data_IF_642209646400
#
_entry.id   IF_642209646400
#
_cell.length_a   1.000
_cell.length_b   1.000
_cell.length_c   1.000
_cell.angle_alpha   90.00
_cell.angle_beta   90.00
_cell.angle_gamma   90.00
#
_symmetry.space_group_name_H-M   'P 1'
#
loop_
_entity.id
_entity.type
_entity.pdbx_description
1 polymer ?
#
# COMPACT_ATOMS: atom_id res chain seq x y z
N UNK A 1 22.30 9.31 -25.79
CA UNK A 1 22.12 7.76 -25.76
C UNK A 1 21.64 7.77 -24.30
N UNK A 2 20.44 6.74 -24.44
CA UNK A 2 19.75 6.27 -23.02
C UNK A 2 20.21 5.62 -21.68
N UNK A 3 19.85 6.58 -20.66
CA UNK A 3 20.77 6.43 -19.82
C UNK A 3 20.50 4.29 -19.39
N UNK A 4 19.49 3.94 -19.24
CA UNK A 4 19.34 2.35 -19.74
C UNK A 4 20.63 1.63 -20.58
N UNK A 5 20.75 2.34 -21.96
CA UNK A 5 21.53 1.54 -22.53
C UNK A 5 23.32 1.85 -22.52
N UNK A 6 23.61 2.68 -21.56
CA UNK A 6 24.69 3.23 -21.22
C UNK A 6 25.43 2.41 -20.05
N UNK A 7 24.42 2.38 -19.07
CA UNK A 7 24.52 0.62 -17.71
C UNK A 7 24.29 -0.15 -18.58
N UNK A 8 23.49 -0.83 -19.36
CA UNK A 8 23.03 -1.94 -19.98
C UNK A 8 22.24 -2.82 -19.17
N UNK A 9 21.00 -1.98 -18.93
CA UNK A 9 19.80 -2.02 -18.01
C UNK A 9 18.63 -3.02 -19.07
N UNK A 10 18.46 -4.02 -19.06
CA UNK A 10 17.64 -5.40 -19.05
C UNK A 10 15.84 -4.50 -18.95
N UNK A 11 15.95 -4.53 -18.20
CA UNK A 11 14.49 -3.83 -17.51
C UNK A 11 14.50 -2.11 -16.92
N UNK A 12 13.49 -1.61 -16.71
CA UNK A 12 13.54 0.03 -16.07
C UNK A 12 14.06 -0.33 -14.16
N UNK A 13 15.19 0.01 -13.96
CA UNK A 13 15.66 0.03 -12.67
C UNK A 13 14.81 0.94 -11.57
N UNK A 14 14.51 0.45 -10.48
CA UNK A 14 13.20 1.52 -9.86
C UNK A 14 12.02 1.80 -10.15
N UNK A 15 11.63 0.61 -11.02
CA UNK A 15 10.08 0.74 -11.61
C UNK A 15 8.88 0.58 -10.52
N UNK A 16 7.62 1.58 -10.50
CA UNK A 16 6.26 1.17 -9.95
C UNK A 16 5.91 -0.05 -10.09
N UNK A 17 5.50 -0.66 -11.35
CA UNK A 17 5.17 -1.80 -11.52
C UNK A 17 5.95 -2.95 -11.20
N UNK A 18 6.80 -2.64 -10.39
CA UNK A 18 7.32 -4.24 -10.07
C UNK A 18 6.18 -5.38 -9.49
N UNK A 19 6.68 -6.58 -10.60
CA UNK A 19 6.03 -7.86 -9.91
C UNK A 19 6.40 -8.40 -8.36
N UNK A 20 5.20 -8.95 -7.97
CA UNK A 20 5.15 -9.44 -6.44
C UNK A 20 6.24 -10.10 -6.40
N UNK A 21 7.16 -11.14 -7.23
CA UNK A 21 7.66 -12.36 -6.67
C UNK A 21 9.25 -11.41 -6.76
N UNK A 22 9.23 -10.28 -7.69
CA UNK A 22 10.59 -9.25 -7.72
C UNK A 22 10.76 -8.49 -6.46
N UNK A 23 9.79 -8.26 -5.43
CA UNK A 23 9.65 -7.28 -4.77
C UNK A 23 10.68 -7.44 -3.52
N UNK A 24 11.68 -6.51 -3.11
CA UNK A 24 12.24 -6.63 -2.03
C UNK A 24 12.05 -7.19 -0.36
N UNK A 25 11.94 -8.52 -0.05
CA UNK A 25 11.26 -8.74 1.15
C UNK A 25 11.91 -7.91 2.89
N UNK A 26 11.18 -6.82 2.76
CA UNK A 26 11.13 -5.87 3.58
C UNK A 26 10.55 -6.35 5.06
N UNK A 27 10.73 -6.02 6.32
CA UNK A 27 9.96 -6.68 7.64
C UNK A 27 9.26 -5.78 7.24
N UNK A 28 8.91 -4.61 6.97
CA UNK A 28 7.19 -4.17 6.77
C UNK A 28 6.13 -4.64 5.93
N UNK A 29 6.91 -5.47 5.21
CA UNK A 29 6.23 -5.81 3.91
C UNK A 29 5.90 -7.59 4.63
N UNK A 30 6.54 -7.79 5.32
CA UNK A 30 6.05 -9.47 6.55
C UNK A 30 5.27 -8.59 7.60
N UNK A 31 5.41 -8.11 7.97
CA UNK A 31 4.71 -7.41 9.21
C UNK A 31 3.12 -7.04 8.70
N UNK A 32 2.63 -6.44 7.82
CA UNK A 32 1.61 -6.00 7.07
C UNK A 32 0.94 -7.30 6.50
N UNK A 33 1.79 -8.42 6.08
CA UNK A 33 1.00 -9.86 5.35
C UNK A 33 0.25 -10.29 6.56
N UNK A 34 1.43 -10.24 7.95
CA UNK A 34 0.75 -11.07 8.90
C UNK A 34 -0.10 -10.39 9.29
N UNK A 35 -0.44 -9.42 9.62
CA UNK A 35 -1.43 -8.59 10.29
C UNK A 35 -2.73 -8.29 9.42
N UNK A 36 -2.70 -8.35 8.20
CA UNK A 36 -3.95 -8.68 7.24
C UNK A 36 -4.39 -10.27 7.80
N UNK A 37 -3.27 -11.01 7.50
CA UNK A 37 -4.01 -12.72 7.41
C UNK A 37 -4.71 -12.59 8.74
N UNK A 38 -3.72 -12.11 9.97
CA UNK A 38 -4.70 -12.29 11.41
C UNK A 38 -6.07 -11.60 11.65
N UNK A 39 -6.09 -10.43 10.45
CA UNK A 39 -7.12 -9.71 10.48
C UNK A 39 -8.28 -10.27 9.98
N UNK A 40 -8.10 -10.82 8.58
CA UNK A 40 -9.07 -11.75 7.72
C UNK A 40 -9.34 -13.21 8.72
N UNK A 41 -8.46 -13.81 9.56
CA UNK A 41 -8.69 -14.88 10.47
C UNK A 41 -9.72 -14.37 11.59
N UNK A 42 -9.82 -13.61 11.87
CA UNK A 42 -10.82 -12.78 12.87
C UNK A 42 -12.05 -12.18 12.30
N UNK A 43 -12.17 -11.82 10.94
CA UNK A 43 -12.99 -11.16 10.56
C UNK A 43 -13.29 -9.91 11.55
N UNK A 44 -12.31 -9.58 11.75
CA UNK A 44 -12.26 -7.74 12.08
C UNK A 44 -11.06 -6.49 11.50
N UNK A 45 -11.34 -5.56 12.37
CA UNK A 45 -10.48 -4.60 11.36
C UNK A 45 -9.09 -4.22 11.62
N UNK A 46 -8.36 -4.10 10.30
CA UNK A 46 -6.76 -3.13 10.77
C UNK A 46 -6.73 -2.18 10.05
N UNK A 47 -5.43 -1.07 10.74
CA UNK A 47 -5.00 -0.45 10.20
C UNK A 47 -3.71 -0.23 9.51
N UNK A 48 -3.11 0.01 8.90
CA UNK A 48 -2.05 0.58 8.04
C UNK A 48 -1.59 2.05 7.89
N UNK A 49 -0.40 2.04 8.51
CA UNK A 49 -0.44 3.49 8.29
C UNK A 49 1.55 3.65 8.13
N UNK A 50 1.71 5.52 7.66
CA UNK A 50 2.96 5.50 7.26
C UNK A 50 2.82 6.80 6.49
N UNK A 51 4.08 7.45 5.84
CA UNK A 51 4.05 8.44 5.50
C UNK A 51 4.16 8.37 3.71
N UNK A 52 3.75 9.66 3.05
CA UNK A 52 3.65 9.49 1.22
C UNK A 52 4.87 8.60 1.00
N UNK A 53 4.73 7.45 0.31
CA UNK A 53 5.74 6.92 -0.31
C UNK A 53 6.76 5.97 0.30
N UNK A 54 6.04 5.79 1.80
CA UNK A 54 6.65 4.27 2.90
C UNK A 54 6.48 2.91 1.89
N UNK A 55 5.44 2.62 1.26
CA UNK A 55 5.23 1.48 0.21
C UNK A 55 4.29 0.45 0.63
N UNK A 56 2.85 1.18 1.68
CA UNK A 56 1.87 1.26 2.27
C UNK A 56 0.95 -0.15 1.17
N UNK A 57 0.88 0.62 0.00
CA UNK A 57 0.03 0.38 -1.55
C UNK A 57 0.45 -0.98 -1.92
N UNK A 58 2.29 -0.92 -1.70
CA UNK A 58 2.92 -2.33 -2.13
C UNK A 58 2.75 -3.15 -1.47
N UNK A 59 2.90 -3.01 0.17
CA UNK A 59 2.70 -3.64 0.87
C UNK A 59 1.45 -4.51 1.02
N UNK A 60 -0.38 -3.68 1.11
CA UNK A 60 -1.37 -4.68 0.57
C UNK A 60 -1.51 -5.52 -0.49
N UNK A 61 -0.79 -4.94 -1.58
CA UNK A 61 -0.92 -5.20 -3.02
C UNK A 61 0.23 -6.93 -2.93
N UNK A 62 0.85 -6.78 -1.99
CA UNK A 62 1.73 -8.05 -1.06
C UNK A 62 1.24 -8.92 -0.70
N UNK A 63 0.42 -8.49 0.33
CA UNK A 63 -0.82 -8.89 1.02
C UNK A 63 -1.45 -10.26 0.16
N UNK A 64 -2.45 -8.89 -0.38
CA UNK A 64 -3.27 -9.23 -1.20
C UNK A 64 -2.86 -10.58 -2.07
N UNK A 65 -1.74 -10.29 -2.96
CA UNK A 65 -1.61 -11.44 -3.66
C UNK A 65 -1.04 -12.40 -3.12
N UNK A 66 -0.88 -12.63 -1.54
CA UNK A 66 -0.73 -14.00 -0.88
C UNK A 66 -1.32 -14.83 -0.37
N UNK A 67 -3.01 -14.19 -0.59
CA UNK A 67 -4.04 -15.23 -0.46
C UNK A 67 -4.42 -16.00 -1.62
N UNK A 68 -5.23 -16.99 -1.13
CA UNK A 68 -5.44 -18.24 -1.94
C UNK A 68 -6.76 -17.45 -2.74
N UNK A 69 -7.12 -17.41 -3.99
CA UNK A 69 -8.69 -16.78 -4.52
C UNK A 69 -9.39 -17.59 -4.22
N UNK A 70 -9.37 -18.94 -4.26
CA UNK A 70 -10.59 -19.93 -3.47
C UNK A 70 -10.93 -19.94 -2.09
N UNK A 71 -9.94 -19.51 -1.03
CA UNK A 71 -10.32 -18.95 0.07
C UNK A 71 -10.93 -17.35 0.33
N UNK A 72 -10.42 -16.30 -0.42
CA UNK A 72 -10.89 -15.03 -0.26
C UNK A 72 -10.91 -14.57 -1.70
N UNK A 73 -12.07 -13.49 -1.12
CA UNK A 73 -12.84 -12.84 -2.13
C UNK A 73 -12.25 -11.70 -1.73
N UNK A 74 -11.07 -10.47 -2.43
CA UNK A 74 -10.36 -9.49 -1.64
C UNK A 74 -10.98 -8.26 -2.57
N UNK A 75 -11.51 -7.25 -2.31
CA UNK A 75 -12.03 -5.99 -2.85
C UNK A 75 -11.28 -5.05 -2.24
N UNK A 76 -10.10 -4.30 -3.54
CA UNK A 76 -9.68 -3.00 -2.85
C UNK A 76 -10.04 -2.03 -3.59
N UNK A 77 -10.25 -0.74 -2.67
CA UNK A 77 -11.16 0.57 -3.05
C UNK A 77 -9.97 1.32 -2.95
N UNK A 78 -9.68 2.55 -3.42
CA UNK A 78 -9.42 4.26 -3.30
C UNK A 78 -10.55 5.04 -2.72
N UNK A 79 -9.94 5.35 -1.09
CA UNK A 79 -10.90 6.45 -0.68
C UNK A 79 -10.88 7.47 -1.27
N UNK A 80 -11.60 8.43 -1.39
CA UNK A 80 -11.83 9.97 -1.67
C UNK A 80 -12.58 10.83 -0.75
N UNK A 81 -12.35 12.15 -0.53
CA UNK A 81 -13.34 12.50 -0.35
C UNK A 81 -14.91 12.92 -0.25
N UNK A 82 -15.48 12.01 -1.23
CA UNK A 82 -16.57 12.00 -1.32
C UNK A 82 -17.70 11.28 -0.42
N UNK A 83 -18.96 11.02 -0.61
CA UNK A 83 -20.19 10.69 0.68
C UNK A 83 -19.77 9.23 0.61
N UNK A 84 -20.28 8.26 1.57
CA UNK A 84 -20.77 7.15 2.17
C UNK A 84 -21.04 6.03 0.68
N UNK A 85 -22.00 6.73 -0.29
CA UNK A 85 -22.59 6.33 -1.29
C UNK A 85 -21.61 6.00 -2.19
N UNK A 86 -19.93 6.88 -2.15
CA UNK A 86 -19.00 6.79 -3.27
C UNK A 86 -18.04 5.86 -2.91
N UNK A 87 -17.67 5.10 -1.87
CA UNK A 87 -17.28 3.97 -0.75
C UNK A 87 -17.95 3.26 -1.55
N UNK A 88 -19.92 3.04 -0.88
CA UNK A 88 -20.13 1.76 -1.33
C UNK A 88 -20.43 1.57 -2.52
N UNK A 89 -20.68 2.46 -3.61
CA UNK A 89 -20.57 1.88 -5.41
C UNK A 89 -19.41 1.37 -5.49
N UNK A 90 -18.04 2.02 -5.21
CA UNK A 90 -16.50 1.11 -5.38
C UNK A 90 -16.60 -0.53 -5.07
N UNK A 91 -17.20 -0.46 -3.43
CA UNK A 91 -17.65 -1.99 -2.86
C UNK A 91 -18.41 -2.65 -4.22
N UNK A 92 -19.16 -2.10 -4.74
CA UNK A 92 -20.19 -2.85 -5.19
C UNK A 92 -19.07 -3.67 -6.94
N UNK A 93 -18.82 -2.36 -7.25
CA UNK A 93 -18.35 -2.59 -8.40
C UNK A 93 -16.89 -4.05 -7.92
N UNK A 94 -16.42 -3.63 -6.72
CA UNK A 94 -15.15 -4.85 -6.81
C UNK A 94 -15.52 -6.12 -6.92
N UNK A 95 -17.25 -6.34 -6.53
CA UNK A 95 -17.69 -7.79 -5.97
C UNK A 95 -18.16 -8.25 -7.19
N UNK A 96 -18.64 -6.95 -8.30
CA UNK A 96 -19.13 -7.32 -9.77
C UNK A 96 -20.51 -7.32 -9.61
N UNK A 97 -21.25 -6.59 -8.51
CA UNK A 97 -22.55 -5.93 -8.21
C UNK A 97 -23.29 -5.10 -8.82
N UNK A 98 -24.48 -4.53 -9.14
CA UNK A 98 -25.16 -3.48 -9.35
C UNK A 98 -25.19 -2.38 -8.74
N UNK A 99 -24.12 -1.36 -8.45
CA UNK A 99 -24.06 -0.22 -7.61
C UNK A 99 -25.01 1.10 -8.49
N UNK A 100 -25.76 0.84 -9.53
CA UNK A 100 -26.33 1.69 -9.92
C UNK A 100 -27.48 3.00 -9.70
N UNK A 101 -27.26 2.90 -7.99
CA UNK A 101 -28.08 3.21 -6.97
C UNK A 101 -27.91 4.35 -6.08
N UNK A 102 -28.28 5.86 -6.15
CA UNK A 102 -27.83 6.59 -4.85
C UNK A 102 -28.74 6.12 -3.60
N UNK A 103 -29.45 5.57 -3.08
CA UNK A 103 -30.03 4.98 -2.14
C UNK A 103 -28.72 3.81 -1.07
N UNK A 104 -28.49 4.67 -0.19
CA UNK A 104 -28.02 3.78 0.86
C UNK A 104 -27.97 2.81 1.40
N UNK A 105 -29.64 2.66 1.47
CA UNK A 105 -29.85 1.91 2.09
C UNK A 105 -29.75 -0.04 1.65
N UNK A 106 -30.02 0.82 -0.47
CA UNK A 106 -30.14 -0.19 -1.56
C UNK A 106 -28.58 -0.71 -1.26
N UNK A 107 -27.54 0.03 -1.18
CA UNK A 107 -26.21 -0.45 -1.31
C UNK A 107 -25.81 -1.23 -0.55
N UNK A 108 -25.61 -0.71 0.93
CA UNK A 108 -25.89 -1.42 1.75
C UNK A 108 -26.05 -3.01 1.91
N UNK A 109 -27.65 -3.20 1.46
CA UNK A 109 -28.32 -4.37 1.75
C UNK A 109 -27.89 -5.06 0.52
N UNK A 110 -27.41 -5.03 -0.67
CA UNK A 110 -26.87 -5.44 -2.02
C UNK A 110 -25.25 -6.02 -1.46
N UNK A 111 -24.38 -5.09 -1.02
CA UNK A 111 -22.97 -5.51 -0.09
C UNK A 111 -23.49 -6.52 0.58
N UNK A 112 -24.13 -6.71 2.12
CA UNK A 112 -24.85 -7.63 2.65
C UNK A 112 -24.71 -8.88 2.01
N UNK A 113 -26.19 -8.90 1.59
CA UNK A 113 -26.65 -9.79 1.25
C UNK A 113 -25.19 -10.62 0.48
N UNK A 114 -24.48 -9.91 -0.79
CA UNK A 114 -23.20 -10.70 -1.64
C UNK A 114 -21.97 -11.19 -0.48
N UNK A 115 -21.77 -10.58 0.53
CA UNK A 115 -21.13 -11.09 2.24
C UNK A 115 -21.74 -12.32 2.27
N UNK A 116 -22.71 -12.46 2.74
CA UNK A 116 -23.27 -13.56 3.36
C UNK A 116 -23.27 -14.79 2.06
N UNK A 117 -23.19 -14.36 0.97
CA UNK A 117 -23.43 -15.49 0.05
C UNK A 117 -22.14 -15.80 -0.34
N UNK A 118 -20.99 -15.24 -0.44
CA UNK A 118 -19.27 -15.28 -0.41
C UNK A 118 -19.11 -16.29 0.82
N UNK A 119 -19.83 -16.02 1.56
CA UNK A 119 -19.66 -16.59 3.20
C UNK A 119 -19.94 -17.84 3.23
N UNK A 120 -21.02 -18.50 2.99
CA UNK A 120 -21.89 -19.36 2.69
C UNK A 120 -20.81 -20.26 1.58
N UNK A 121 -20.41 -19.74 0.64
CA UNK A 121 -19.55 -20.86 -0.09
C UNK A 121 -18.20 -20.93 0.27
N UNK A 122 -17.82 -20.74 1.69
CA UNK A 122 -16.67 -21.10 2.26
C UNK A 122 -15.43 -20.07 2.09
N UNK A 123 -15.33 -18.77 1.66
CA UNK A 123 -14.51 -18.08 1.29
C UNK A 123 -15.15 -16.47 1.94
N UNK A 124 -13.85 -15.73 2.70
CA UNK A 124 -13.77 -14.66 2.90
C UNK A 124 -13.82 -13.94 2.20
N UNK A 125 -15.31 -12.95 2.58
CA UNK A 125 -14.95 -11.89 1.62
C UNK A 125 -14.26 -10.48 2.53
N UNK A 126 -13.62 -9.64 1.97
CA UNK A 126 -12.64 -9.06 2.26
C UNK A 126 -12.44 -7.60 1.74
N UNK A 127 -12.57 -6.45 1.99
CA UNK A 127 -12.21 -5.15 1.75
C UNK A 127 -10.79 -4.75 2.28
N UNK A 128 -10.03 -3.96 1.70
CA UNK A 128 -8.89 -3.08 1.59
C UNK A 128 -9.45 -1.71 1.08
N UNK A 129 -9.26 -0.87 1.98
CA UNK A 129 -9.72 0.61 1.51
C UNK A 129 -8.16 1.45 1.87
N UNK A 130 -7.28 1.54 0.58
CA UNK A 130 -6.51 2.50 0.76
C UNK A 130 -6.95 4.45 0.15
N UNK A 131 -5.87 4.73 1.14
CA UNK A 131 -5.97 6.19 0.87
C UNK A 131 -6.91 6.58 2.24
N UNK A 132 -7.39 5.77 3.11
CA UNK A 132 -8.69 5.52 4.15
C UNK A 132 -8.34 7.56 4.90
N UNK A 133 -7.55 7.79 5.08
CA UNK A 133 -6.85 9.37 5.54
C UNK A 133 -7.93 10.27 4.92
N UNK A 134 -7.98 10.07 3.83
CA UNK A 134 -9.36 11.00 2.78
C UNK A 134 -10.62 11.14 3.16
N UNK A 135 -10.80 9.93 3.77
CA UNK A 135 -12.09 9.79 4.11
C UNK A 135 -13.10 10.68 5.03
N UNK A 136 -14.16 11.16 5.07
CA UNK A 136 -14.73 12.56 5.74
C UNK A 136 -15.17 11.51 7.38
N UNK A 137 -14.97 12.16 8.13
CA UNK A 137 -15.57 11.61 9.57
C UNK A 137 -16.77 10.58 9.76
N UNK A 138 -17.79 11.36 9.04
CA UNK A 138 -19.39 10.41 8.81
C UNK A 138 -19.33 9.23 7.96
N UNK A 139 -18.04 9.03 7.72
CA UNK A 139 -17.83 7.44 6.86
C UNK A 139 -17.30 6.90 7.93
N UNK A 140 -16.48 6.89 8.54
CA UNK A 140 -15.94 6.58 9.81
C UNK A 140 -17.15 5.72 10.78
N UNK A 141 -17.80 6.85 11.05
CA UNK A 141 -18.93 6.73 11.91
C UNK A 141 -20.28 5.72 11.73
N UNK A 142 -20.09 5.02 9.82
CA UNK A 142 -20.74 4.21 9.82
C UNK A 142 -20.53 3.30 9.04
N UNK A 143 -19.10 2.97 8.51
CA UNK A 143 -18.64 1.76 8.11
C UNK A 143 -18.31 0.41 8.70
N UNK A 144 -18.45 0.62 10.26
CA UNK A 144 -18.52 -0.54 10.97
C UNK A 144 -19.76 -1.48 10.64
N UNK A 145 -20.65 -0.57 10.57
CA UNK A 145 -22.13 -1.14 10.02
C UNK A 145 -21.91 -2.27 8.95
N UNK A 146 -21.06 -2.39 7.90
CA UNK A 146 -20.70 -3.76 6.98
C UNK A 146 -20.01 -4.43 7.35
N UNK A 147 -19.58 -4.35 8.51
CA UNK A 147 -19.25 -5.36 9.13
C UNK A 147 -20.22 -6.33 10.38
N UNK A 148 -21.05 -5.70 10.50
CA UNK A 148 -22.07 -6.04 11.37
C UNK A 148 -23.13 -7.13 10.92
N UNK A 149 -23.59 -8.39 11.23
CA UNK A 149 -24.01 -9.49 11.25
C UNK A 149 -24.44 -10.06 11.86
N UNK A 150 -26.06 -10.54 12.03
CA UNK A 150 -26.54 -11.36 12.98
C UNK A 150 -26.03 -10.58 14.30
N UNK A 151 -26.84 -9.16 14.28
CA UNK A 151 -26.30 -8.41 16.17
C UNK A 151 -24.98 -8.41 16.46
N UNK A 152 -24.26 -8.43 15.30
CA UNK A 152 -22.64 -8.26 15.72
C UNK A 152 -22.13 -9.71 15.79
N UNK A 153 -22.77 -10.63 16.00
CA UNK A 153 -22.11 -12.13 16.53
C UNK A 153 -21.15 -12.50 15.25
N UNK A 154 -21.49 -12.28 13.98
CA UNK A 154 -20.95 -13.05 12.75
C UNK A 154 -20.30 -12.40 12.31
N UNK A 155 -18.65 -12.10 11.98
CA UNK A 155 -17.15 -11.76 12.13
C UNK A 155 -17.23 -12.28 10.44
N UNK A 156 -17.99 -11.62 9.74
CA UNK A 156 -17.97 -12.13 8.19
C UNK A 156 -17.11 -11.21 7.16
N UNK A 157 -16.81 -9.86 7.59
CA UNK A 157 -16.44 -8.72 6.88
C UNK A 157 -15.22 -8.14 7.41
N UNK A 158 -14.00 -8.97 7.19
CA UNK A 158 -12.74 -7.58 7.54
C UNK A 158 -12.32 -6.63 6.88
N UNK A 159 -12.15 -6.16 7.31
CA UNK A 159 -11.72 -4.41 6.54
C UNK A 159 -10.12 -3.56 7.26
N UNK A 160 -9.32 -3.58 6.03
CA UNK A 160 -7.91 -3.09 5.95
C UNK A 160 -8.18 -1.99 5.93
N UNK A 161 -7.68 -0.68 6.83
CA UNK A 161 -8.22 0.79 6.27
C UNK A 161 -6.00 1.15 6.33
N UNK A 162 -5.84 1.91 5.13
CA UNK A 162 -4.10 2.20 5.23
C UNK A 162 -4.23 3.58 4.44
N UNK A 163 -3.62 4.50 5.23
CA UNK A 163 -3.51 5.44 4.99
C UNK A 163 -2.39 6.46 6.05
N UNK A 164 -2.41 7.89 5.87
CA UNK A 164 -1.36 8.44 6.27
C UNK A 164 -1.61 8.60 8.07
N UNK A 165 -0.63 9.03 8.68
CA UNK A 165 -0.76 9.04 9.83
C UNK A 165 -1.71 9.81 10.59
N UNK A 166 -2.70 10.79 9.90
CA UNK A 166 -3.22 11.63 10.60
C UNK A 166 -5.03 10.53 10.53
N UNK A 167 -4.88 9.46 10.32
CA UNK A 167 -5.69 8.04 9.61
C UNK A 167 -5.99 7.95 11.80
N UNK A 168 -5.24 7.89 12.01
CA UNK A 168 -5.28 7.42 13.20
C UNK A 168 -6.02 8.95 14.48
N UNK A 169 -5.77 10.12 13.94
CA UNK A 169 -6.57 10.88 14.52
C UNK A 169 -7.53 10.82 14.35
N UNK A 170 -8.07 10.82 13.00
CA UNK A 170 -10.06 10.30 12.66
C UNK A 170 -10.65 9.06 13.60
N UNK A 171 -9.96 8.20 13.28
CA UNK A 171 -9.90 7.08 14.34
C UNK A 171 -10.21 7.36 16.02
N UNK A 172 -9.57 8.61 16.67
CA UNK A 172 -9.79 8.95 17.98
C UNK A 172 -10.86 9.49 18.35
N UNK A 173 -11.36 10.53 16.75
CA UNK A 173 -12.45 10.97 16.83
C UNK A 173 -13.95 10.29 17.49
N UNK A 174 -14.78 10.77 18.49
CA UNK A 174 -15.68 10.41 19.36
C UNK A 174 -17.28 9.13 18.39
N UNK A 175 -17.46 10.25 16.91
CA UNK A 175 -18.11 9.57 15.95
C UNK A 175 -17.53 8.24 15.79
N UNK A 176 -16.09 7.86 15.29
CA UNK A 176 -15.09 6.46 15.07
C UNK A 176 -15.07 5.70 16.21
N UNK A 177 -15.45 6.12 17.38
CA UNK A 177 -15.07 4.92 18.43
C UNK A 177 -16.11 3.40 18.04
N UNK A 178 -17.00 3.36 17.21
CA UNK A 178 -17.86 2.32 17.10
C UNK A 178 -16.82 1.31 16.08
N UNK A 179 -16.36 1.75 14.64
CA UNK A 179 -15.18 1.54 14.43
C UNK A 179 -13.83 0.90 15.09
N UNK A 180 -13.65 2.21 15.42
CA UNK A 180 -11.99 1.48 16.53
C UNK A 180 -11.85 1.00 17.15
N UNK A 181 -13.25 0.25 17.97
CA UNK A 181 -13.35 -0.48 18.64
C UNK A 181 -13.32 -1.93 18.32
N UNK A 182 -13.41 -1.96 17.05
CA UNK A 182 -13.10 -3.17 16.38
C UNK A 182 -11.86 -3.39 15.88
N UNK A 183 -10.87 -2.85 15.87
CA UNK A 183 -9.81 -2.59 15.41
C UNK A 183 -8.91 -3.22 16.10
N UNK A 184 -8.30 -4.90 15.54
CA UNK A 184 -7.14 -5.62 16.23
C UNK A 184 -6.21 -5.61 16.27
N UNK A 185 -5.76 -4.51 15.78
CA UNK A 185 -4.14 -3.98 15.12
C UNK A 185 -3.78 -2.86 14.25
N UNK A 186 -2.91 -2.63 14.67
CA UNK A 186 -2.05 -1.56 13.67
C UNK A 186 -1.02 -2.08 13.11
N UNK A 187 -0.51 -1.48 11.83
CA UNK A 187 1.08 -1.61 11.60
C UNK A 187 1.52 -0.06 11.09
N UNK A 188 2.63 0.47 11.38
CA UNK A 188 3.11 1.48 10.89
C UNK A 188 4.29 1.13 10.12
N UNK A 189 4.14 2.06 8.49
CA UNK A 189 5.42 1.47 7.96
C UNK A 189 6.38 3.30 7.63
N UNK A 190 7.19 2.35 8.56
CA UNK A 190 8.46 4.08 8.65
C UNK A 190 9.30 3.44 7.57
N UNK A 191 10.28 4.66 7.06
CA UNK A 191 11.23 5.08 6.16
C UNK A 191 12.39 3.74 6.28
N UNK A 192 12.94 3.24 5.29
CA UNK A 192 14.07 2.42 5.38
C UNK A 192 14.94 2.74 6.41
N UNK A 193 16.03 2.02 6.91
CA UNK A 193 17.42 2.25 7.67
C UNK A 193 17.91 2.16 6.91
N UNK A 194 19.36 2.48 6.54
CA UNK A 194 20.18 2.83 5.86
C UNK A 194 20.57 1.17 5.52
N UNK A 195 20.99 0.33 6.28
CA UNK A 195 21.30 -1.15 5.62
C UNK A 195 19.94 -1.73 5.07
N UNK A 196 18.89 -1.42 5.08
CA UNK A 196 17.77 -1.81 4.37
C UNK A 196 17.87 -1.19 3.09
N UNK A 197 18.27 0.03 2.93
CA UNK A 197 18.15 1.23 1.98
C UNK A 197 19.70 0.49 0.83
N UNK A 198 20.66 0.17 1.19
CA UNK A 198 21.87 -0.55 0.45
C UNK A 198 21.03 -2.29 -0.33
N UNK A 199 20.84 -3.12 0.67
CA UNK A 199 20.13 -4.22 0.30
C UNK A 199 19.04 -3.87 -1.20
N UNK A 200 17.85 -2.80 -0.64
CA UNK A 200 16.58 -2.70 -1.79
C UNK A 200 17.61 -1.74 -3.20
N UNK A 201 18.52 -0.98 -2.99
CA UNK A 201 19.05 -0.30 -4.48
C UNK A 201 19.92 -1.68 -5.56
N UNK A 202 20.58 -2.18 -3.97
CA UNK A 202 21.06 -4.02 -4.65
C UNK A 202 19.97 -4.66 -5.68
N UNK A 203 19.00 -5.01 -4.74
CA UNK A 203 18.31 -5.36 -5.80
C UNK A 203 17.62 -4.87 -6.84
N UNK A 204 17.32 -3.66 -6.87
CA UNK A 204 16.35 -2.89 -7.88
C UNK A 204 17.54 -3.38 -9.44
N UNK A 205 19.08 -3.15 -8.81
CA UNK A 205 19.75 -3.18 -10.07
C UNK A 205 19.78 -4.43 -10.50
N UNK A 206 19.80 -5.45 -9.58
CA UNK A 206 20.22 -6.70 -10.32
C UNK A 206 18.43 -7.16 -10.55
N UNK A 207 17.50 -6.84 -10.79
CA UNK A 207 16.00 -7.08 -11.02
C UNK A 207 16.60 -6.43 -12.62
N UNK A 208 16.96 -5.37 -12.17
CA UNK A 208 16.75 -4.16 -14.06
C UNK A 208 18.38 -4.78 -15.17
N UNK A 209 18.94 -6.70 -14.24
CA UNK A 209 20.02 -7.03 -14.97
C UNK A 209 21.83 -6.77 -15.28
N UNK A 210 21.71 -5.84 -13.73
CA UNK A 210 23.14 -5.19 -13.63
C UNK A 210 23.72 -5.95 -12.11
N UNK A 211 24.90 -6.83 -12.63
CA UNK A 211 25.24 -6.84 -11.20
C UNK A 211 26.57 -6.37 -11.03
N UNK A 212 26.66 -5.12 -11.26
CA UNK A 212 27.90 -4.38 -11.08
C UNK A 212 27.26 -3.02 -9.79
N UNK A 213 28.03 -2.97 -9.04
CA UNK A 213 28.24 -1.80 -7.76
C UNK A 213 27.73 -0.11 -8.30
N UNK A 214 26.67 -0.45 -8.78
CA UNK A 214 26.63 1.49 -9.40
C UNK A 214 26.73 2.31 -8.59
N UNK A 215 26.55 2.24 -7.55
CA UNK A 215 25.71 2.95 -6.24
C UNK A 215 26.92 2.81 -5.10
N UNK A 216 28.35 3.38 -4.91
CA UNK A 216 28.76 3.25 -3.70
C UNK A 216 28.31 3.48 -2.53
N UNK A 217 28.99 3.26 -1.37
CA UNK A 217 28.50 3.82 -0.23
C UNK A 217 27.90 4.94 0.19
N UNK A 218 28.79 6.00 -0.32
CA UNK A 218 28.53 7.57 -0.26
C UNK A 218 27.28 8.02 -0.82
N UNK A 219 26.78 7.21 -2.30
CA UNK A 219 25.93 7.72 -2.80
C UNK A 219 24.82 6.68 -2.53
N UNK A 220 25.12 6.33 -1.55
CA UNK A 220 23.57 4.84 -1.26
C UNK A 220 23.05 5.99 0.01
N UNK A 221 24.29 6.53 1.11
CA UNK A 221 24.24 7.34 2.60
C UNK A 221 23.37 8.40 1.77
N UNK A 222 23.71 9.00 0.71
CA UNK A 222 22.87 10.59 0.35
C UNK A 222 21.77 10.34 -0.36
N UNK A 223 21.48 8.84 -1.18
CA UNK A 223 20.08 9.06 -1.16
C UNK A 223 18.82 8.61 0.18
N UNK A 224 19.72 7.81 0.81
CA UNK A 224 18.88 7.94 2.30
C UNK A 224 18.84 8.57 3.48
N UNK A 225 19.75 9.37 3.23
CA UNK A 225 19.44 10.93 3.79
C UNK A 225 18.20 12.04 3.32
N UNK A 226 18.67 11.91 1.40
CA UNK A 226 17.84 13.02 0.94
C UNK A 226 16.35 12.14 0.83
N UNK A 227 16.08 11.16 0.78
CA UNK A 227 14.69 10.39 0.76
C UNK A 227 14.30 10.23 2.24
N UNK A 228 14.48 10.47 3.44
CA UNK A 228 14.42 9.96 4.80
C UNK A 228 14.19 8.32 4.68
N UNK A 229 14.66 7.63 4.15
CA UNK A 229 13.89 6.30 3.81
C UNK A 229 13.14 5.89 2.78
N UNK A 230 12.28 7.00 2.38
CA UNK A 230 10.95 6.58 2.50
C UNK A 230 11.17 6.29 0.36
N UNK A 231 10.93 5.25 0.31
CA UNK A 231 10.82 3.84 -0.85
C UNK A 231 10.66 5.18 -2.10
N UNK A 232 9.57 5.64 -2.39
CA UNK A 232 9.21 6.87 -3.43
C UNK A 232 10.36 7.48 -4.13
N UNK A 233 10.59 8.16 -2.58
CA UNK A 233 11.82 9.38 -2.81
C UNK A 233 12.68 8.80 -3.03
N UNK A 234 13.47 7.27 -2.39
CA UNK A 234 14.49 6.96 -2.50
C UNK A 234 14.56 6.55 -4.32
N UNK A 235 13.55 6.10 -4.50
CA UNK A 235 13.40 5.56 -5.84
C UNK A 235 13.76 6.78 -7.14
N UNK A 236 13.15 8.12 -6.88
CA UNK A 236 13.28 9.25 -7.72
C UNK A 236 14.76 9.39 -7.67
N UNK A 237 15.01 9.39 -6.57
CA UNK A 237 16.71 10.07 -6.44
C UNK A 237 17.90 9.07 -7.06
N UNK A 238 17.61 7.42 -7.15
CA UNK A 238 18.41 6.98 -7.42
C UNK A 238 18.46 6.89 -8.99
N UNK A 239 16.86 6.81 -10.10
CA UNK A 239 16.74 7.03 -10.96
C UNK A 239 17.69 8.41 -11.28
N UNK A 240 17.31 9.43 -10.63
CA UNK A 240 17.95 10.69 -11.08
C UNK A 240 19.15 10.93 -11.34
N UNK A 241 19.87 10.38 -10.25
CA UNK A 241 21.25 10.05 -10.10
C UNK A 241 22.08 9.14 -11.04
N UNK A 242 21.67 7.95 -11.75
CA UNK A 242 21.23 7.77 -12.54
C UNK A 242 21.77 7.67 -13.97
N UNK A 243 20.53 8.68 -14.10
CA UNK A 243 20.68 9.46 -15.44
C UNK A 243 21.75 11.13 -15.55
N UNK A 244 21.84 11.80 -14.38
CA UNK A 244 22.71 12.77 -14.09
C UNK A 244 24.20 11.67 -14.54
N UNK A 245 24.38 10.76 -14.19
CA UNK A 245 26.04 9.98 -13.99
C UNK A 245 25.98 9.42 -15.23
N UNK A 246 24.98 9.04 -15.98
CA UNK A 246 24.94 9.19 -18.06
C UNK A 246 25.27 10.46 -18.77
N UNK A 247 24.67 11.37 -18.03
CA UNK A 247 25.05 12.57 -18.83
C UNK A 247 26.62 13.22 -19.19
N UNK A 248 26.91 12.43 -17.32
CA UNK A 248 28.50 12.75 -17.57
C UNK A 248 29.50 11.24 -17.41
N UNK A 249 28.78 10.58 -18.30
CA UNK A 249 29.61 9.56 -18.93
C UNK A 249 30.40 8.95 -17.98
N UNK A 250 29.96 9.25 -16.97
CA UNK A 250 30.13 7.89 -15.38
C UNK A 250 29.93 7.10 -15.04
N UNK A 251 30.80 6.00 -14.98
CA UNK A 251 29.88 4.19 -14.46
C UNK A 251 29.68 4.30 -12.95
N UNK A 252 30.31 5.00 -12.19
CA UNK A 252 29.73 5.31 -11.11
C UNK A 252 29.01 6.36 -10.63
N UNK A 253 27.86 6.21 -10.00
CA UNK A 253 26.96 7.37 -9.18
C UNK A 253 27.77 8.02 -8.10
N UNK A 254 28.05 9.24 -7.99
CA UNK A 254 28.39 9.80 -6.67
C UNK A 254 27.29 11.00 -6.04
N UNK A 255 27.63 10.89 -4.87
CA UNK A 255 26.68 11.46 -4.02
C UNK A 255 26.70 13.59 -4.77
N UNK A 256 27.06 14.15 -5.92
CA UNK A 256 26.76 14.64 -6.54
C UNK A 256 25.67 14.52 -7.38
N UNK A 257 25.75 13.36 -7.82
CA UNK A 257 24.71 13.05 -9.21
C UNK A 257 23.09 13.34 -8.17
N UNK A 258 23.63 12.06 -6.89
CA UNK A 258 22.56 12.14 -5.75
C UNK A 258 21.58 13.53 -5.85
N UNK A 259 22.92 14.87 -5.37
CA UNK A 259 22.68 16.10 -5.23
C UNK A 259 21.65 16.83 -6.68
N UNK A 260 22.34 16.59 -7.79
CA UNK A 260 21.95 17.07 -8.59
C UNK A 260 20.02 16.89 -9.08
N UNK A 261 20.10 14.80 -8.47
CA UNK A 261 18.63 14.54 -8.92
C UNK A 261 17.54 15.12 -7.85
N UNK A 262 17.92 15.71 -6.95
CA UNK A 262 17.47 15.97 -5.38
C UNK A 262 16.86 17.22 -5.74
N UNK A 263 17.40 18.27 -6.77
CA UNK A 263 17.05 19.80 -7.05
C UNK A 263 16.09 19.47 -8.19
N UNK A 264 15.62 18.51 -8.94
CA UNK A 264 14.47 18.05 -10.16
C UNK A 264 13.58 17.54 -8.91
N UNK A 265 13.19 17.00 -7.78
CA UNK A 265 12.23 17.07 -6.95
C UNK A 265 11.89 17.79 -5.99
N UNK A 266 10.58 17.74 -5.86
CA UNK A 266 9.59 18.44 -4.87
C UNK A 266 9.62 17.66 -3.59
#
# INVERSE_FOLDING_TARGET
MSYKTFFGFQKEPFAQDIPLEDLYPLPGLQAVTERVRYTLDLGAISVVTGDVGSGKSTALRHAAGKLHPSQYRVVSIVATTGPMADILKQVCNGFDLDGQTNSLARLFHTIKAAIIEIAQRKQTPALIIDEASLMRLDIFAQLHTLGQFDMDSKPLFPIILAGQNNLLDKLMFHASRPLASRIVGKSHLEGLKYKDMEGYIKHHLKIAGVKEQLFPDEAILAIHQGSGGLLRRANLLAKGALIAAAREKCRLVSPEHVRIASTEII
#
